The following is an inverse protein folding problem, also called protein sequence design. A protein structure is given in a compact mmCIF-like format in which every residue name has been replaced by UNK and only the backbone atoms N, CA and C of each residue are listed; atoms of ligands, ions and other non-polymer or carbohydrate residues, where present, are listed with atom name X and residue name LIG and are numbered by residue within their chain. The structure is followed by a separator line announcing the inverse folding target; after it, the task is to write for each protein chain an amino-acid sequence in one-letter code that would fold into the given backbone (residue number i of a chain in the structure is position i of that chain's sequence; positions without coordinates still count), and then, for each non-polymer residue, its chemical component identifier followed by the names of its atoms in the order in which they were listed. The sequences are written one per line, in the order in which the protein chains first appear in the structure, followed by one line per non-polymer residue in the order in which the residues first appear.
data_IF_175749818881
#
_entry.id   IF_175749818881
#
_cell.length_a   1.000
_cell.length_b   1.000
_cell.length_c   1.000
_cell.angle_alpha   90.00
_cell.angle_beta   90.00
_cell.angle_gamma   90.00
#
_symmetry.space_group_name_H-M   'P 1'
#
loop_
_entity.id
_entity.type
_entity.pdbx_description
1 polymer ?
#
# COMPACT_ATOMS: atom_id res chain seq x y z
N UNK A 1 -2.04 -4.71 19.77
CA UNK A 1 -1.72 -4.87 18.63
C UNK A 1 -1.53 -3.50 17.80
N UNK A 2 -0.42 -3.01 17.07
CA UNK A 2 -0.23 -2.07 16.36
C UNK A 2 -0.86 -1.97 14.88
N UNK A 3 -1.43 -1.14 14.48
CA UNK A 3 -2.09 -1.33 13.34
C UNK A 3 -0.98 -0.54 12.01
N UNK A 4 0.01 -1.27 11.29
CA UNK A 4 0.89 -0.46 10.86
C UNK A 4 0.70 -0.73 9.14
N UNK A 5 0.54 0.20 8.60
CA UNK A 5 0.04 0.08 7.15
C UNK A 5 1.72 -0.32 6.35
N UNK A 6 2.23 -0.90 5.52
CA UNK A 6 3.27 -1.47 5.39
C UNK A 6 3.59 -1.29 3.64
N UNK A 7 4.32 -1.32 2.57
CA UNK A 7 4.42 -1.43 1.59
C UNK A 7 4.30 -2.84 1.09
N UNK A 8 3.19 -2.97 0.08
CA UNK A 8 2.39 -3.93 -0.47
C UNK A 8 0.95 -4.42 0.10
N UNK A 9 0.92 -3.79 1.53
CA UNK A 9 -0.70 -4.23 2.02
C UNK A 9 -1.72 -3.49 1.30
N UNK A 10 -2.78 -4.06 1.13
CA UNK A 10 -4.22 -3.35 0.45
C UNK A 10 -4.57 -2.27 1.37
N UNK A 11 -5.18 -1.99 0.30
CA UNK A 11 -6.21 -0.38 1.00
C UNK A 11 -7.12 -0.81 0.66
N UNK A 12 -8.50 -0.21 1.33
CA UNK A 12 -9.63 -0.02 1.14
C UNK A 12 -10.30 0.09 -0.30
N UNK A 13 -9.32 1.01 -0.86
CA UNK A 13 -9.68 1.49 -2.29
C UNK A 13 -9.42 0.54 -3.25
N UNK A 14 -9.32 -1.07 -2.70
CA UNK A 14 -9.09 -2.23 -4.32
C UNK A 14 -7.57 -1.34 -4.85
N UNK A 15 -6.44 -0.88 -4.08
CA UNK A 15 -5.32 -0.53 -4.36
C UNK A 15 -4.42 -1.61 -3.50
N UNK A 16 -2.90 -1.18 -3.63
CA UNK A 16 -1.69 -1.21 -2.60
C UNK A 16 -0.79 -0.28 -2.78
N UNK A 17 -0.24 0.00 -1.69
CA UNK A 17 0.56 1.12 -1.16
C UNK A 17 1.77 0.55 -1.59
N UNK A 18 2.44 1.50 -2.70
CA UNK A 18 3.48 1.10 -3.62
C UNK A 18 4.93 2.28 -3.09
N UNK A 19 4.55 3.28 -2.63
CA UNK A 19 5.78 3.93 -1.47
C UNK A 19 5.58 3.86 -0.51
N UNK A 20 6.81 3.66 0.70
CA UNK A 20 6.97 3.54 2.09
C UNK A 20 8.23 4.59 2.55
N UNK A 21 8.63 4.35 3.64
CA UNK A 21 9.39 5.19 4.65
C UNK A 21 11.36 4.02 3.86
N UNK A 22 12.20 4.68 3.55
CA UNK A 22 13.41 4.16 3.69
C UNK A 22 14.60 3.65 4.41
N UNK A 23 14.39 3.86 5.74
CA UNK A 23 14.35 3.71 6.97
C UNK A 23 13.65 2.80 8.01
N UNK A 24 12.38 3.19 8.14
CA UNK A 24 11.44 2.60 9.07
C UNK A 24 11.01 1.43 8.56
N UNK A 25 11.64 -0.15 9.31
CA UNK A 25 11.00 -1.08 9.12
C UNK A 25 10.45 -1.69 9.99
N UNK A 26 9.29 -2.60 9.95
CA UNK A 26 7.97 -3.30 11.10
C UNK A 26 7.88 -4.76 10.67
N UNK A 27 8.82 -5.62 11.35
CA UNK A 27 8.99 -7.32 10.74
C UNK A 27 9.12 -6.86 9.59
N UNK A 28 10.33 -6.63 9.07
CA UNK A 28 10.58 -6.87 7.64
C UNK A 28 10.44 -5.73 6.89
N UNK A 29 9.08 -5.57 7.09
CA UNK A 29 8.33 -4.52 6.09
C UNK A 29 8.62 -2.87 6.02
N UNK A 30 8.62 -2.39 5.09
CA UNK A 30 8.38 -0.78 5.14
C UNK A 30 7.34 0.19 5.68
N UNK A 31 7.73 0.49 6.72
CA UNK A 31 5.83 1.54 7.19
C UNK A 31 5.54 2.59 6.30
N UNK A 32 4.56 2.57 6.01
CA UNK A 32 4.20 3.34 4.74
C UNK A 32 3.92 4.74 6.04
N UNK A 33 3.67 5.87 5.69
CA UNK A 33 3.37 7.62 5.83
C UNK A 33 2.84 8.61 5.82
N UNK A 34 2.69 9.51 6.18
CA UNK A 34 1.39 10.53 5.37
C UNK A 34 2.17 11.13 4.20
N UNK A 35 1.58 10.95 2.72
CA UNK A 35 2.22 11.55 1.23
C UNK A 35 3.04 10.24 0.66
N UNK A 36 2.92 9.00 1.09
CA UNK A 36 3.29 7.66 0.87
C UNK A 36 1.72 7.40 -0.32
N UNK A 37 2.01 6.66 -1.70
CA UNK A 37 1.17 6.43 -2.87
C UNK A 37 0.54 5.29 -2.79
N UNK A 38 -0.45 5.08 -3.05
CA UNK A 38 -1.07 3.87 -3.35
C UNK A 38 -1.22 3.91 -4.97
N UNK A 39 -1.66 2.38 -5.67
CA UNK A 39 -2.02 2.10 -6.98
C UNK A 39 -3.15 1.61 -6.68
N UNK A 40 -4.61 2.22 -7.12
CA UNK A 40 -5.67 1.49 -7.03
C UNK A 40 -5.45 0.85 -8.32
N UNK A 41 -6.22 -0.53 -8.55
CA UNK A 41 -6.52 -1.28 -9.68
C UNK A 41 -7.38 -0.53 -10.37
N UNK A 42 -6.69 -0.30 -11.80
CA UNK A 42 -7.41 -0.25 -12.55
C UNK A 42 -8.63 -0.93 -13.30
N UNK A 43 -9.78 -0.85 -13.11
CA UNK A 43 -11.26 -1.60 -13.53
C UNK A 43 -10.67 -1.86 -15.38
N UNK A 44 -10.35 -2.61 -15.25
CA UNK A 44 -10.16 -3.61 -16.51
C UNK A 44 -11.54 -3.50 -17.43
N UNK A 45 -12.23 -3.12 -17.62
CA UNK A 45 -13.65 -3.36 -18.15
C UNK A 45 -13.18 -4.64 -19.44
N UNK A 46 -13.52 -5.57 -19.08
CA UNK A 46 -13.30 -6.73 -19.87
C UNK A 46 -15.38 -6.80 -20.45
N UNK A 47 -15.23 -5.86 -21.37
CA UNK A 47 -16.96 -6.11 -21.91
C UNK A 47 -16.88 -7.19 -23.16
N UNK A 48 -17.43 -8.22 -22.79
CA UNK A 48 -17.52 -9.07 -24.06
C UNK A 48 -19.66 -9.62 -23.17
#
# INVERSE_FOLDING_TARGET
MMNLIRLGDDTDHDGKVITASSTMQFEGGFVARKGDAFHVRSMTSNST
#
